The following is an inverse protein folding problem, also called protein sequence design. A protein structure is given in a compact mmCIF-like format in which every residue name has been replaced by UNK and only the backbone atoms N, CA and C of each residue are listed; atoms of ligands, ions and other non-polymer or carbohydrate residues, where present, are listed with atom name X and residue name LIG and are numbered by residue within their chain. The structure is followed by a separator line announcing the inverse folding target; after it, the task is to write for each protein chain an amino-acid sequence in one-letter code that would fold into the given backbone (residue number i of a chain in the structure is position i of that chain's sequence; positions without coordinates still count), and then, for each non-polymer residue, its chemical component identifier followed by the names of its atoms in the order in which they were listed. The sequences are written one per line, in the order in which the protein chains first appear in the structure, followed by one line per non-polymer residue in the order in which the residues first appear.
data_IF_965342941635
#
_entry.id   IF_965342941635
#
_cell.length_a   1.000
_cell.length_b   1.000
_cell.length_c   1.000
_cell.angle_alpha   90.00
_cell.angle_beta   90.00
_cell.angle_gamma   90.00
#
_symmetry.space_group_name_H-M   'P 1'
#
loop_
_entity.id
_entity.type
_entity.pdbx_description
1 polymer ?
#
# COMPACT_ATOMS: atom_id res chain seq x y z
N UNK A 1 6.42 2.75 5.89
CA UNK A 1 6.87 1.89 5.68
C UNK A 1 6.29 1.01 4.60
N UNK A 2 6.17 0.37 3.64
CA UNK A 2 5.34 -0.69 2.80
C UNK A 2 5.17 -2.19 3.37
N UNK A 3 4.48 -3.05 3.75
CA UNK A 3 4.12 -4.45 3.83
C UNK A 3 4.73 -5.45 3.43
N UNK A 4 5.33 -5.12 1.98
CA UNK A 4 6.18 -5.65 0.96
C UNK A 4 5.40 -6.32 0.12
N UNK A 5 4.09 -6.79 0.08
CA UNK A 5 3.21 -7.33 -0.47
C UNK A 5 3.67 -6.82 -2.15
N UNK A 6 3.16 -7.90 -2.93
CA UNK A 6 4.22 -7.61 -4.24
C UNK A 6 2.43 -8.05 -4.98
N UNK A 7 1.62 -6.88 -5.74
CA UNK A 7 0.55 -7.21 -6.85
C UNK A 7 0.68 -5.99 -7.86
N UNK A 8 -0.32 -6.46 -9.20
CA UNK A 8 -0.28 -5.45 -9.62
C UNK A 8 -1.82 -4.70 -9.97
N UNK A 9 -2.21 -3.71 -10.66
CA UNK A 9 -3.15 -3.82 -11.00
C UNK A 9 -3.98 -4.45 -12.23
N UNK A 10 -5.56 -4.71 -11.98
CA UNK A 10 -6.02 -5.22 -13.00
C UNK A 10 -6.08 -5.36 -14.26
N UNK A 11 -6.08 -6.07 -15.15
CA UNK A 11 -5.68 -5.23 -16.60
C UNK A 11 -6.89 -4.32 -17.11
N UNK A 12 -7.78 -4.24 -16.64
CA UNK A 12 -9.03 -3.50 -17.11
C UNK A 12 -8.62 -1.97 -16.28
N UNK A 13 -7.92 -2.03 -14.98
CA UNK A 13 -7.12 -0.73 -14.54
C UNK A 13 -6.10 0.32 -15.99
N UNK A 14 -5.50 -0.93 -16.14
CA UNK A 14 -4.65 0.37 -17.47
C UNK A 14 -5.54 0.27 -18.76
N UNK A 15 -6.62 -0.22 -18.90
CA UNK A 15 -7.19 -0.18 -20.05
C UNK A 15 -8.08 1.17 -19.98
N UNK A 16 -8.81 1.22 -18.74
CA UNK A 16 -9.29 2.62 -18.68
C UNK A 16 -8.56 3.89 -18.24
N UNK A 17 -7.29 3.88 -18.31
CA UNK A 17 -6.04 4.26 -18.39
C UNK A 17 -6.02 5.41 -19.45
N UNK A 18 -5.94 3.86 -20.61
CA UNK A 18 -5.74 4.62 -21.58
C UNK A 18 -7.43 5.34 -22.44
N UNK A 19 -8.39 4.49 -22.00
CA UNK A 19 -9.59 4.76 -22.08
C UNK A 19 -9.75 6.70 -21.86
N UNK A 20 -9.10 6.93 -20.62
CA UNK A 20 -8.89 8.11 -20.16
C UNK A 20 -8.39 9.24 -20.72
N UNK A 21 -7.43 8.97 -22.09
CA UNK A 21 -6.78 8.96 -22.64
C UNK A 21 -5.36 9.23 -22.31
N UNK A 22 -4.80 8.40 -21.64
CA UNK A 22 -3.17 8.21 -21.13
C UNK A 22 -2.98 7.15 -22.64
N UNK A 23 -2.57 7.35 -23.24
CA UNK A 23 -2.24 7.04 -24.80
C UNK A 23 -0.96 6.34 -24.44
N UNK A 24 -0.75 4.95 -24.56
CA UNK A 24 0.69 4.23 -24.40
C UNK A 24 0.70 3.56 -22.91
N UNK A 25 -0.35 4.38 -22.18
CA UNK A 25 -0.53 3.12 -20.71
C UNK A 25 -1.25 2.26 -20.98
N UNK A 26 -1.61 1.05 -22.01
CA UNK A 26 -2.71 0.73 -21.90
C UNK A 26 -1.63 -0.70 -21.40
N UNK A 27 -2.76 -1.98 -21.23
CA UNK A 27 -1.87 -3.05 -20.51
C UNK A 27 -0.77 -3.40 -21.72
N UNK A 28 -1.13 -3.88 -22.99
CA UNK A 28 0.00 -3.70 -23.41
C UNK A 28 1.39 -3.22 -23.35
N UNK A 29 1.48 -1.49 -23.13
CA UNK A 29 2.35 -1.09 -23.05
C UNK A 29 2.90 -1.23 -21.34
N UNK A 30 1.99 -1.54 -20.51
CA UNK A 30 2.86 -1.35 -19.08
C UNK A 30 3.16 -2.78 -19.12
N UNK A 31 3.52 -4.07 -19.82
CA UNK A 31 3.49 -5.09 -19.29
C UNK A 31 5.16 -5.45 -19.91
N UNK A 32 4.96 -5.00 -20.83
CA UNK A 32 7.00 -4.97 -20.95
C UNK A 32 7.77 -4.32 -19.54
N UNK A 33 7.14 -3.14 -18.88
CA UNK A 33 7.99 -2.41 -18.05
C UNK A 33 8.01 -3.25 -16.71
N UNK A 34 6.30 -3.96 -16.28
CA UNK A 34 6.33 -4.87 -15.22
C UNK A 34 7.25 -5.99 -15.53
N UNK A 35 7.57 -6.57 -16.18
CA UNK A 35 8.19 -7.58 -16.96
C UNK A 35 10.11 -7.11 -16.70
N UNK A 36 10.42 -5.92 -16.93
CA UNK A 36 11.63 -5.39 -16.69
C UNK A 36 12.01 -5.07 -15.52
N UNK A 37 10.87 -4.86 -14.64
CA UNK A 37 11.36 -4.70 -13.01
C UNK A 37 11.52 -5.55 -12.26
N UNK A 38 10.58 -6.62 -12.46
CA UNK A 38 10.97 -7.80 -11.75
C UNK A 38 11.69 -9.25 -12.04
N UNK A 39 12.15 -9.19 -11.01
CA UNK A 39 13.32 -10.83 -10.71
C UNK A 39 11.99 -11.96 -10.09
N UNK A 40 11.21 -12.82 -10.60
CA UNK A 40 10.08 -13.90 -10.05
C UNK A 40 11.23 -14.64 -9.50
N UNK A 41 11.05 -15.38 -8.14
CA UNK A 41 11.98 -16.33 -7.85
C UNK A 41 11.36 -17.61 -8.17
N UNK A 42 10.14 -17.43 -8.10
CA UNK A 42 8.77 -18.74 -8.28
C UNK A 42 9.07 -19.49 -10.12
N UNK A 43 8.55 -20.10 -10.35
CA UNK A 43 8.26 -21.12 -11.44
C UNK A 43 6.65 -20.45 -11.91
N UNK A 44 6.87 -18.86 -12.38
CA UNK A 44 5.43 -18.32 -13.34
C UNK A 44 5.11 -18.50 -14.67
N UNK A 45 4.25 -17.84 -14.97
CA UNK A 45 4.11 -17.88 -16.74
C UNK A 45 4.94 -16.59 -16.87
N UNK A 46 5.84 -16.83 -17.79
CA UNK A 46 7.13 -15.88 -18.76
C UNK A 46 6.39 -14.85 -19.31
N UNK A 47 5.27 -15.03 -20.28
CA UNK A 47 4.54 -13.84 -20.59
C UNK A 47 4.00 -13.16 -19.65
N UNK A 48 3.89 -13.06 -18.27
CA UNK A 48 3.60 -12.13 -17.64
C UNK A 48 4.79 -11.69 -16.51
N UNK A 49 5.45 -12.58 -16.21
CA UNK A 49 6.23 -12.28 -15.38
C UNK A 49 8.31 -12.29 -16.01
N UNK A 50 8.32 -10.81 -15.01
CA UNK A 50 10.14 -11.01 -15.12
C UNK A 50 10.87 -11.71 -14.48
N UNK A 51 12.10 -12.45 -15.09
CA UNK A 51 13.40 -13.65 -14.33
C UNK A 51 14.59 -12.31 -14.03
N UNK A 52 14.38 -10.85 -15.00
CA UNK A 52 16.21 -10.51 -14.77
C UNK A 52 16.07 -9.53 -14.25
N UNK A 53 14.79 -8.48 -14.14
CA UNK A 53 14.45 -7.38 -13.36
C UNK A 53 15.33 -7.29 -11.89
N UNK A 54 15.82 -6.04 -11.55
CA UNK A 54 16.34 -5.41 -10.61
C UNK A 54 15.49 -5.78 -8.85
N UNK A 55 14.15 -5.71 -8.89
CA UNK A 55 13.30 -6.25 -8.34
C UNK A 55 12.65 -7.68 -8.01
N UNK A 56 13.39 -8.27 -6.83
CA UNK A 56 13.31 -9.65 -6.62
C UNK A 56 11.88 -9.55 -6.10
N UNK A 57 11.14 -10.27 -6.37
CA UNK A 57 9.85 -11.19 -6.13
C UNK A 57 9.80 -12.79 -5.71
N UNK A 58 8.96 -13.19 -4.68
CA UNK A 58 9.37 -14.32 -4.23
C UNK A 58 7.90 -14.63 -3.48
N UNK A 59 7.98 -15.91 -3.36
CA UNK A 59 6.52 -16.53 -2.28
C UNK A 59 7.00 -16.71 -1.03
N UNK A 60 6.10 -16.03 0.09
CA UNK A 60 6.56 -16.75 1.33
C UNK A 60 7.60 -17.33 1.78
N UNK A 61 8.57 -17.20 2.27
CA UNK A 61 9.56 -18.16 2.74
C UNK A 61 8.81 -18.77 4.40
N UNK A 62 7.97 -18.25 4.59
CA UNK A 62 6.84 -18.98 5.87
C UNK A 62 5.25 -18.64 5.79
N UNK A 63 4.44 -19.65 5.97
CA UNK A 63 3.12 -19.21 6.11
C UNK A 63 2.51 -20.13 7.36
N UNK A 64 2.07 -18.86 7.73
CA UNK A 64 1.06 -18.94 9.18
C UNK A 64 0.05 -20.21 9.02
N UNK A 65 0.27 -21.01 10.20
CA UNK A 65 -1.03 -22.21 10.05
C UNK A 65 -2.60 -21.27 10.20
N UNK A 66 -2.77 -20.40 10.90
CA UNK A 66 -4.12 -19.73 10.71
C UNK A 66 -4.11 -18.84 9.25
N UNK A 67 -3.24 -18.52 8.59
CA UNK A 67 -3.39 -18.21 7.23
C UNK A 67 -3.94 -19.36 6.21
N UNK A 68 -3.54 -20.80 6.41
CA UNK A 68 -4.20 -21.61 5.99
C UNK A 68 -5.21 -21.70 6.18
N UNK A 69 -5.71 -22.16 7.21
CA UNK A 69 -7.17 -22.08 7.86
C UNK A 69 -8.23 -20.61 7.33
N UNK A 70 -7.08 -19.54 7.52
CA UNK A 70 -7.99 -19.13 6.68
C UNK A 70 -8.46 -18.97 4.77
N UNK A 71 -7.90 -19.25 4.20
CA UNK A 71 -7.89 -19.86 2.98
C UNK A 71 -8.78 -21.54 2.87
N UNK A 72 -8.61 -21.80 3.69
CA UNK A 72 -9.83 -22.60 3.85
C UNK A 72 -11.11 -22.71 3.65
N UNK A 73 -11.12 -21.89 4.97
CA UNK A 73 -12.49 -21.48 5.72
C UNK A 73 -13.23 -20.36 4.01
N UNK A 74 -12.32 -19.44 3.30
CA UNK A 74 -12.74 -18.92 2.36
C UNK A 74 -12.93 -19.93 1.08
N UNK A 75 -12.57 -20.97 0.76
CA UNK A 75 -12.71 -22.07 -0.25
C UNK A 75 -14.37 -22.32 0.53
N UNK A 76 -14.59 -22.82 1.46
CA UNK A 76 -15.85 -23.23 2.26
C UNK A 76 -17.44 -22.61 2.21
N UNK A 77 -17.09 -21.25 1.81
CA UNK A 77 -18.03 -19.97 1.58
C UNK A 77 -17.94 -19.72 0.12
N UNK A 78 -17.19 -20.57 -0.60
CA UNK A 78 -17.09 -20.78 -2.22
C UNK A 78 -16.54 -19.46 -2.64
N UNK A 79 -15.53 -18.80 -1.91
CA UNK A 79 -14.11 -17.99 -2.92
C UNK A 79 -13.96 -18.94 -3.70
N UNK A 80 -13.32 -18.87 -4.91
CA UNK A 80 -12.21 -19.10 -5.55
C UNK A 80 -10.70 -18.80 -5.23
N UNK A 81 -9.90 -19.56 -5.77
CA UNK A 81 -8.85 -20.28 -5.34
C UNK A 81 -7.65 -19.16 -5.90
N UNK A 82 -7.16 -18.30 -6.24
CA UNK A 82 -5.93 -17.51 -6.87
C UNK A 82 -4.77 -17.68 -6.46
N UNK A 83 -3.74 -18.30 -7.13
CA UNK A 83 -2.34 -18.04 -6.31
C UNK A 83 -1.45 -17.69 -6.95
N UNK A 84 -2.02 -16.55 -8.37
CA UNK A 84 -1.01 -15.70 -8.63
C UNK A 84 -2.15 -14.24 -8.76
N UNK A 85 -2.14 -13.41 -8.15
CA UNK A 85 -2.82 -12.19 -8.55
C UNK A 85 -2.14 -10.59 -9.64
N UNK A 86 -0.94 -11.83 -10.53
CA UNK A 86 -0.51 -10.76 -11.43
C UNK A 86 -0.60 -11.29 -12.49
N UNK A 87 -1.06 -12.81 -13.02
CA UNK A 87 -1.19 -13.62 -14.14
C UNK A 87 -2.86 -13.06 -14.87
N UNK A 88 -2.35 -12.28 -15.98
CA UNK A 88 -3.38 -11.46 -16.60
C UNK A 88 -3.94 -12.28 -17.87
N UNK A 89 -3.69 -13.56 -17.65
CA UNK A 89 -3.99 -14.72 -18.34
C UNK A 89 -6.03 -15.35 -17.61
N UNK A 90 -5.84 -14.34 -16.31
CA UNK A 90 -6.86 -14.84 -15.80
C UNK A 90 -7.48 -13.43 -15.02
N UNK A 91 -9.11 -13.91 -14.59
CA UNK A 91 -9.45 -13.00 -13.77
C UNK A 91 -8.54 -13.14 -12.01
N UNK A 92 -8.41 -11.64 -11.39
CA UNK A 92 -7.48 -11.29 -10.60
C UNK A 92 -8.67 -11.79 -9.30
N UNK A 93 -9.71 -12.29 -9.43
CA UNK A 93 -10.99 -12.50 -8.10
C UNK A 93 -10.00 -14.13 -7.94
N UNK A 94 -10.45 -13.73 -6.33
CA UNK A 94 -9.85 -15.27 -5.58
C UNK A 94 -9.26 -15.01 -4.57
N UNK A 95 -9.00 -16.10 -3.55
CA UNK A 95 -8.15 -16.08 -2.69
C UNK A 95 -6.92 -16.54 -2.42
N UNK A 96 -5.81 -16.11 -2.16
CA UNK A 96 -4.85 -17.36 -1.96
C UNK A 96 -3.13 -16.14 -1.20
N UNK A 97 -1.89 -16.86 -1.55
CA UNK A 97 -0.96 -16.41 -0.95
C UNK A 97 -0.63 -14.92 -1.65
N UNK A 98 -0.06 -13.89 -1.15
CA UNK A 98 0.43 -12.85 -1.82
C UNK A 98 1.52 -13.25 -1.75
N UNK A 99 2.58 -12.54 -2.80
CA UNK A 99 3.59 -12.87 -3.26
C UNK A 99 4.54 -11.44 -2.61
N UNK A 100 5.64 -11.72 -2.35
CA UNK A 100 6.45 -10.71 -1.58
C UNK A 100 7.77 -9.95 -2.25
N UNK A 101 8.15 -8.63 -2.04
CA UNK A 101 9.47 -8.07 -2.42
C UNK A 101 10.62 -8.39 -1.46
N UNK A 102 10.82 -9.89 -1.44
CA UNK A 102 11.65 -10.35 -0.65
C UNK A 102 13.37 -11.16 -1.30
N UNK A 103 14.54 -10.96 -1.23
CA UNK A 103 15.00 -11.56 -1.47
C UNK A 103 15.90 -12.49 0.24
N UNK A 104 15.30 -13.89 0.08
CA UNK A 104 16.32 -14.94 1.30
C UNK A 104 15.38 -14.05 2.39
N UNK A 105 14.26 -14.15 2.36
CA UNK A 105 13.24 -13.30 3.76
C UNK A 105 14.12 -12.14 4.22
N UNK A 106 14.49 -11.81 3.16
CA UNK A 106 14.88 -10.05 3.51
C UNK A 106 14.41 -9.22 2.78
N UNK A 107 13.65 -7.63 3.20
CA UNK A 107 12.99 -6.73 2.30
C UNK A 107 13.78 -6.05 1.17
N UNK A 108 13.32 -6.75 0.41
CA UNK A 108 13.76 -5.96 -1.04
C UNK A 108 13.24 -4.42 -1.16
N UNK A 109 13.72 -3.17 -1.51
CA UNK A 109 13.42 -1.96 -2.05
C UNK A 109 13.82 -1.04 -2.90
N UNK A 110 13.20 -0.53 -3.87
CA UNK A 110 14.16 0.16 -4.54
C UNK A 110 15.24 1.17 -4.50
N UNK A 111 15.56 1.16 -3.62
CA UNK A 111 16.65 1.78 -2.75
C UNK A 111 18.00 1.16 -2.72
N UNK A 112 17.77 -0.42 -2.40
CA UNK A 112 18.38 -1.54 -2.48
C UNK A 112 18.60 -2.12 -3.91
N UNK A 113 17.73 -2.05 -4.70
CA UNK A 113 17.68 -3.01 -6.09
C UNK A 113 18.05 -2.03 -7.77
N UNK A 114 17.66 -0.48 -7.28
CA UNK A 114 17.75 0.11 -7.99
C UNK A 114 18.81 0.91 -8.22
N UNK A 115 19.06 1.60 -6.85
CA UNK A 115 19.73 3.09 -6.48
C UNK A 115 21.14 2.37 -5.95
N UNK A 116 21.39 1.18 -5.03
CA UNK A 116 22.51 0.70 -4.61
C UNK A 116 22.93 0.47 -5.47
N UNK A 117 22.24 -0.21 -6.54
CA UNK A 117 23.35 -0.99 -8.01
C UNK A 117 23.47 0.07 -8.87
N UNK A 118 23.18 1.27 -8.76
CA UNK A 118 23.57 2.51 -9.59
C UNK A 118 24.64 3.40 -8.97
N UNK A 119 24.74 3.15 -7.61
CA UNK A 119 25.83 4.11 -6.63
C UNK A 119 27.04 4.23 -7.07
N UNK A 120 27.75 3.27 -7.64
CA UNK A 120 28.97 3.37 -8.10
C UNK A 120 29.24 3.77 -9.19
N UNK A 121 28.13 4.43 -10.20
CA UNK A 121 28.28 4.68 -11.23
C UNK A 121 29.02 6.38 -11.15
N UNK A 122 30.15 6.89 -11.62
CA UNK A 122 30.71 8.39 -11.58
C UNK A 122 29.23 9.39 -11.87
N UNK A 123 28.65 8.91 -12.93
CA UNK A 123 27.60 10.10 -13.06
C UNK A 123 26.11 10.15 -12.48
N UNK A 124 26.44 9.65 -11.41
CA UNK A 124 25.11 9.56 -10.42
C UNK A 124 25.59 9.91 -9.50
N UNK A 125 24.76 11.26 -8.49
CA UNK A 125 24.64 11.85 -7.07
C UNK A 125 23.82 11.96 -6.41
N UNK A 126 24.26 10.79 -5.00
CA UNK A 126 22.89 11.25 -4.44
C UNK A 126 22.64 11.70 -2.66
N UNK A 127 21.81 12.48 -2.96
CA UNK A 127 21.87 13.56 -1.67
C UNK A 127 20.53 13.32 -1.09
N UNK A 128 20.80 12.68 0.21
CA UNK A 128 19.73 12.34 1.52
C UNK A 128 20.11 13.75 2.50
N UNK A 129 18.79 14.04 3.28
CA UNK A 129 18.48 14.62 4.11
C UNK A 129 18.71 16.12 3.34
N UNK A 130 17.82 16.17 1.94
CA UNK A 130 17.70 17.26 1.04
C UNK A 130 16.87 17.46 0.61
N UNK A 131 15.43 18.45 1.62
CA UNK A 131 14.10 18.60 1.59
C UNK A 131 14.11 20.20 0.08
N UNK A 132 13.40 19.61 -0.62
CA UNK A 132 13.25 20.17 -2.17
C UNK A 132 12.07 21.57 -1.66
N UNK A 133 12.73 22.53 -1.42
CA UNK A 133 11.64 23.57 -1.67
C UNK A 133 10.65 23.95 -2.91
N UNK A 134 11.41 23.78 -4.09
CA UNK A 134 10.85 24.16 -4.99
C UNK A 134 11.57 23.55 -6.27
N UNK A 135 11.16 23.49 -7.39
CA UNK A 135 11.45 23.71 -9.10
C UNK A 135 11.50 25.25 -9.17
N UNK A 136 13.06 25.35 -9.84
CA UNK A 136 13.23 26.36 -10.40
C UNK A 136 12.82 26.76 -12.11
N UNK A 137 12.01 27.91 -12.32
CA UNK A 137 11.28 27.70 -13.80
C UNK A 137 12.39 29.28 -14.40
N UNK A 138 12.51 28.80 -15.60
CA UNK A 138 13.18 30.50 -16.69
C UNK A 138 12.38 30.44 -17.27
N UNK A 139 12.39 31.46 -18.62
CA UNK A 139 11.69 31.54 -19.63
C UNK A 139 12.73 31.27 -20.86
N UNK A 140 12.68 30.28 -22.05
CA UNK A 140 13.01 29.83 -23.02
C UNK A 140 13.27 30.84 -24.12
N UNK A 141 13.40 30.54 -24.84
CA UNK A 141 14.00 31.45 -26.16
C UNK A 141 12.35 31.63 -26.71
N UNK A 142 11.57 30.99 -26.78
CA UNK A 142 10.10 30.46 -27.32
C UNK A 142 9.00 31.02 -26.16
N UNK A 143 10.00 31.76 -25.53
CA UNK A 143 8.89 32.85 -24.49
C UNK A 143 8.02 31.35 -23.48
N UNK A 144 8.37 30.55 -23.47
CA UNK A 144 7.71 29.25 -22.22
C UNK A 144 8.42 28.92 -21.31
N UNK A 145 8.03 29.10 -19.96
CA UNK A 145 9.00 28.61 -18.70
C UNK A 145 9.40 27.35 -19.51
N UNK A 146 10.87 26.76 -18.77
CA UNK A 146 11.15 25.46 -18.60
C UNK A 146 11.62 25.19 -16.99
N UNK A 147 12.01 24.29 -17.19
CA UNK A 147 12.50 23.35 -15.55
C UNK A 147 13.95 23.81 -15.58
N UNK A 148 14.29 25.07 -15.13
CA UNK A 148 15.95 25.18 -14.95
C UNK A 148 16.77 24.42 -13.87
N UNK A 149 16.10 23.89 -12.76
CA UNK A 149 16.73 23.16 -11.83
C UNK A 149 15.72 22.94 -10.43
N UNK A 150 16.46 22.78 -9.33
CA UNK A 150 15.77 22.99 -7.91
C UNK A 150 16.16 23.76 -6.92
N UNK A 151 15.65 24.34 -5.92
CA UNK A 151 15.82 24.25 -4.49
C UNK A 151 15.84 23.85 -3.67
N UNK A 152 16.76 23.51 -3.06
CA UNK A 152 16.45 22.43 -1.82
C UNK A 152 17.06 23.42 -0.19
N UNK A 153 17.02 22.59 0.56
CA UNK A 153 17.34 22.65 1.64
C UNK A 153 18.29 21.51 1.91
N UNK A 154 19.52 21.57 2.90
CA UNK A 154 20.67 20.59 3.16
C UNK A 154 20.72 20.25 4.40
N UNK A 155 21.34 19.07 4.59
CA UNK A 155 21.23 19.05 6.26
C UNK A 155 21.81 19.24 7.00
N UNK A 156 22.24 20.42 6.73
CA UNK A 156 22.62 22.09 7.69
C UNK A 156 21.79 23.01 7.77
N UNK A 157 20.73 23.09 6.73
CA UNK A 157 19.64 23.85 7.03
C UNK A 157 20.19 25.18 6.25
N UNK A 158 20.78 24.51 5.68
CA UNK A 158 21.23 25.92 4.24
C UNK A 158 20.42 25.25 2.44
N UNK A 159 20.08 26.44 2.29
CA UNK A 159 19.46 26.61 0.68
C UNK A 159 20.29 26.38 -0.37
N UNK A 160 20.41 26.03 -0.58
CA UNK A 160 20.85 25.17 -2.00
C UNK A 160 20.56 25.09 -3.34
N UNK A 161 20.83 25.47 -4.58
CA UNK A 161 20.03 25.57 -5.99
C UNK A 161 21.54 24.76 -6.56
N UNK A 162 20.62 24.06 -7.41
CA UNK A 162 21.28 23.30 -8.26
C UNK A 162 20.53 23.02 -9.65
N UNK A 163 21.03 23.40 -10.74
CA UNK A 163 20.80 23.32 -12.33
C UNK A 163 20.51 22.71 -12.85
N UNK A 164 19.90 21.99 -13.56
CA UNK A 164 19.19 20.77 -14.81
C UNK A 164 19.53 21.42 -16.04
N UNK A 165 20.45 20.31 -16.56
CA UNK A 165 20.95 20.68 -18.19
C UNK A 165 19.51 20.36 -19.03
N UNK A 166 18.87 19.25 -18.58
CA UNK A 166 17.90 18.36 -19.43
C UNK A 166 16.83 18.04 -19.02
N UNK A 167 16.32 17.46 -17.87
CA UNK A 167 15.00 17.95 -17.36
C UNK A 167 15.19 17.86 -15.59
N UNK A 168 13.85 17.52 -15.42
CA UNK A 168 13.59 17.85 -13.84
C UNK A 168 12.56 16.96 -13.87
N UNK A 169 12.43 15.40 -13.12
CA UNK A 169 11.62 14.42 -12.80
C UNK A 169 11.05 14.23 -11.27
N UNK A 170 9.83 15.21 -11.15
CA UNK A 170 9.48 14.99 -9.49
C UNK A 170 8.71 13.47 -9.79
N UNK A 171 9.43 13.31 -8.61
CA UNK A 171 8.91 11.23 -7.77
C UNK A 171 8.64 12.43 -6.52
N UNK A 172 8.29 12.73 -5.75
CA UNK A 172 7.93 13.31 -4.39
C UNK A 172 6.66 12.09 -3.61
N UNK A 173 5.80 11.98 -4.94
CA UNK A 173 4.49 10.58 -4.21
C UNK A 173 3.36 11.83 -4.33
N UNK A 174 2.28 11.42 -4.12
CA UNK A 174 0.62 11.79 -4.89
C UNK A 174 0.85 12.78 -3.99
N UNK A 175 0.74 12.98 -2.94
CA UNK A 175 1.06 14.02 -1.63
C UNK A 175 1.89 15.22 -1.74
N UNK A 176 3.03 14.58 -1.72
CA UNK A 176 4.25 15.77 -2.43
C UNK A 176 4.67 16.47 -3.61
N UNK A 177 4.48 15.36 -4.54
CA UNK A 177 4.41 16.32 -5.62
C UNK A 177 3.24 17.50 -6.06
N UNK A 178 2.05 17.65 -6.19
CA UNK A 178 1.42 18.02 -6.29
C UNK A 178 1.51 19.48 -5.02
N UNK A 179 1.99 19.05 -4.20
CA UNK A 179 2.14 20.59 -3.02
C UNK A 179 3.19 21.27 -4.00
N UNK A 180 4.60 20.58 -4.22
CA UNK A 180 5.46 21.13 -4.74
C UNK A 180 5.29 21.77 -6.04
N UNK A 181 4.85 21.38 -7.08
CA UNK A 181 4.28 21.94 -7.93
C UNK A 181 3.34 23.28 -8.17
N UNK A 182 2.58 23.23 -6.66
CA UNK A 182 2.37 24.82 -6.52
C UNK A 182 3.11 25.45 -5.89
N UNK A 183 4.18 25.39 -4.65
CA UNK A 183 5.31 26.03 -4.54
C UNK A 183 6.05 26.45 -5.36
N UNK A 184 6.17 26.22 -6.86
CA UNK A 184 6.70 27.00 -8.19
C UNK A 184 5.66 27.01 -8.68
N UNK A 185 4.88 27.89 -7.91
CA UNK A 185 4.04 28.18 -9.56
C UNK A 185 3.26 27.43 -10.49
N UNK A 186 3.25 26.04 -10.31
CA UNK A 186 2.59 25.05 -11.35
C UNK A 186 1.11 25.00 -10.48
N UNK A 187 -0.29 24.69 -10.60
CA UNK A 187 -1.11 24.63 -9.86
C UNK A 187 -2.38 25.34 -10.13
N UNK A 188 -3.14 25.58 -9.71
CA UNK A 188 -4.54 26.52 -9.69
C UNK A 188 -4.69 27.78 -9.58
N UNK A 189 -4.92 28.42 -10.41
CA UNK A 189 -3.73 30.04 -10.54
C UNK A 189 -4.39 31.35 -9.37
N UNK A 190 -5.59 31.12 -9.28
CA UNK A 190 -6.27 31.62 -7.66
C UNK A 190 -5.91 31.67 -6.79
N UNK A 191 -5.23 30.11 -5.89
CA UNK A 191 -5.14 29.54 -5.07
C UNK A 191 -3.26 29.88 -5.11
N UNK A 192 -2.72 29.89 -6.12
CA UNK A 192 -1.52 30.27 -6.19
C UNK A 192 -1.12 32.38 -5.87
N UNK A 193 -2.24 32.69 -6.60
CA UNK A 193 -2.31 33.88 -6.15
C UNK A 193 -2.38 34.43 -5.23
N UNK A 194 -3.71 33.67 -4.35
CA UNK A 194 -3.71 34.04 -3.00
C UNK A 194 -2.94 33.18 -1.69
N UNK A 195 -2.15 32.65 -2.14
CA UNK A 195 -0.54 32.60 -1.48
C UNK A 195 0.48 33.23 -2.05
N UNK A 196 0.71 34.55 -2.91
CA UNK A 196 1.64 35.18 -3.08
C UNK A 196 2.44 34.51 -3.96
N UNK A 197 2.01 33.40 -4.41
CA UNK A 197 2.94 32.81 -5.41
C UNK A 197 2.78 33.05 -7.14
N UNK A 198 3.91 33.59 -7.38
CA UNK A 198 3.51 33.41 -8.72
C UNK A 198 3.44 32.79 -9.96
N UNK A 199 2.40 32.83 -11.15
CA UNK A 199 1.69 31.86 -11.41
C UNK A 199 2.59 31.68 -12.68
N UNK A 200 3.39 30.67 -12.73
CA UNK A 200 4.54 30.19 -13.89
C UNK A 200 3.04 29.24 -14.91
N UNK A 201 2.63 28.64 -14.56
CA UNK A 201 1.65 27.78 -15.36
C UNK A 201 0.28 27.78 -14.41
N UNK A 202 -1.01 27.86 -14.88
CA UNK A 202 -2.29 27.59 -14.62
C UNK A 202 -2.67 26.33 -14.96
N UNK A 203 -2.49 25.88 -14.29
CA UNK A 203 -3.39 24.18 -13.11
C UNK A 203 -3.87 23.78 -13.11
N UNK A 204 -5.15 23.74 -13.14
CA UNK A 204 -6.48 23.22 -12.34
C UNK A 204 -6.63 22.03 -11.84
N UNK A 205 -5.98 21.05 -12.41
CA UNK A 205 -5.92 19.34 -12.16
C UNK A 205 -5.08 19.64 -10.96
N UNK A 206 -3.53 19.97 -10.55
CA UNK A 206 -2.58 20.16 -9.76
C UNK A 206 -3.55 19.82 -8.36
N UNK A 207 -3.44 19.22 -7.79
CA UNK A 207 -4.05 18.75 -6.24
C UNK A 207 -5.55 18.39 -5.90
N UNK A 208 -6.10 17.84 -7.52
CA UNK A 208 -7.56 17.49 -7.45
C UNK A 208 -7.03 15.73 -7.59
N UNK A 209 -8.28 15.27 -7.67
CA UNK A 209 -8.55 13.42 -7.67
C UNK A 209 -7.72 13.05 -7.25
N UNK A 210 -7.34 13.16 -6.11
CA UNK A 210 -6.53 12.56 -5.16
C UNK A 210 -7.41 11.00 -4.42
N UNK A 211 -6.98 9.74 -4.88
CA UNK A 211 -7.57 8.72 -4.47
C UNK A 211 -6.50 7.99 -3.35
N UNK A 212 -6.61 6.97 -2.61
CA UNK A 212 -6.56 5.75 -1.32
C UNK A 212 -7.53 4.82 -1.27
N UNK A 213 -7.01 3.80 -0.94
CA UNK A 213 -7.38 2.62 -0.83
C UNK A 213 -8.38 2.96 1.01
N UNK A 214 -9.15 2.97 1.33
CA UNK A 214 -9.80 3.19 2.52
C UNK A 214 -10.00 1.47 2.94
N UNK A 215 -9.47 1.89 4.14
CA UNK A 215 -9.44 0.13 4.82
C UNK A 215 -9.65 -0.32 6.00
N UNK A 216 -11.21 -1.21 6.21
CA UNK A 216 -11.53 -1.35 7.77
C UNK A 216 -11.01 -2.34 8.09
N UNK A 217 -10.69 -2.56 9.20
CA UNK A 217 -10.25 -4.11 10.24
C UNK A 217 -11.10 -4.68 10.93
N UNK A 218 -11.38 -5.89 10.41
CA UNK A 218 -12.50 -6.45 11.59
C UNK A 218 -11.61 -7.90 12.21
N UNK A 219 -12.11 -7.03 13.80
CA UNK A 219 -10.83 -7.84 14.77
C UNK A 219 -11.28 -8.72 15.26
N UNK A 220 -11.39 -10.13 15.30
CA UNK A 220 -11.78 -11.44 15.91
C UNK A 220 -10.90 -11.67 17.08
N UNK A 221 -11.20 -11.76 18.24
CA UNK A 221 -10.26 -12.30 19.80
C UNK A 221 -10.99 -13.53 20.22
N UNK A 222 -9.82 -14.26 20.06
CA UNK A 222 -9.91 -15.56 20.64
C UNK A 222 -10.56 -15.45 21.95
N UNK A 223 -11.67 -16.77 22.28
CA UNK A 223 -12.17 -16.90 23.64
C UNK A 223 -11.25 -17.54 24.55
N UNK A 224 -10.59 -17.72 24.18
CA UNK A 224 -9.44 -18.63 25.06
C UNK A 224 -7.97 -18.06 24.73
N UNK A 225 -8.18 -16.40 25.23
CA UNK A 225 -6.87 -16.01 24.70
C UNK A 225 -5.21 -16.38 25.63
N UNK A 226 -5.51 -17.11 26.74
CA UNK A 226 -4.65 -17.03 27.62
C UNK A 226 -3.78 -18.96 26.93
N UNK A 227 -4.13 -19.67 26.55
CA UNK A 227 -4.19 -21.13 25.92
C UNK A 227 -3.78 -20.42 24.73
N UNK A 228 -3.91 -19.24 23.51
CA UNK A 228 -3.47 -19.59 22.13
C UNK A 228 -2.09 -18.41 22.26
N UNK A 229 -1.83 -17.46 23.38
CA UNK A 229 -0.78 -17.31 23.54
C UNK A 229 0.29 -17.94 24.24
N UNK A 230 0.21 -19.04 24.26
CA UNK A 230 1.39 -20.24 24.71
C UNK A 230 1.66 -21.10 23.35
N UNK A 231 0.69 -20.61 22.40
CA UNK A 231 0.93 -21.06 20.82
C UNK A 231 1.37 -20.14 19.96
N UNK A 232 2.63 -19.59 20.33
CA UNK A 232 3.45 -18.46 19.67
C UNK A 232 3.93 -18.51 18.05
N UNK A 233 3.50 -19.72 17.48
CA UNK A 233 3.92 -19.88 16.08
C UNK A 233 2.18 -20.10 15.51
N UNK A 234 1.32 -19.97 16.10
CA UNK A 234 0.08 -19.77 15.64
C UNK A 234 -0.39 -18.18 15.78
N UNK A 235 -0.19 -17.37 16.76
CA UNK A 235 -0.61 -16.32 16.61
C UNK A 235 1.30 -15.66 16.90
N UNK A 236 1.25 -14.42 16.22
CA UNK A 236 2.86 -13.78 15.81
C UNK A 236 2.93 -13.05 17.22
N UNK A 237 3.37 -13.44 18.40
CA UNK A 237 3.50 -13.03 19.89
C UNK A 237 5.10 -12.42 20.03
N UNK A 238 5.42 -11.30 20.76
CA UNK A 238 6.70 -11.08 20.86
C UNK A 238 7.67 -12.32 21.33
N UNK A 239 7.48 -13.16 21.74
CA UNK A 239 8.06 -14.37 21.58
C UNK A 239 9.03 -14.45 20.36
N UNK A 240 7.56 -14.53 19.28
CA UNK A 240 8.39 -14.92 18.45
C UNK A 240 9.28 -13.97 17.79
N UNK A 241 9.23 -12.39 17.88
CA UNK A 241 9.98 -12.08 17.53
C UNK A 241 11.61 -12.44 17.86
N UNK A 242 11.65 -12.68 19.44
CA UNK A 242 12.74 -12.89 20.88
C UNK A 242 13.36 -13.91 20.65
N UNK A 243 12.58 -14.95 19.88
CA UNK A 243 12.85 -16.24 20.14
C UNK A 243 14.51 -16.62 19.06
N UNK A 244 15.60 -17.08 20.14
CA UNK A 244 16.92 -16.76 19.30
C UNK A 244 17.02 -18.28 18.18
N UNK A 245 16.35 -19.14 18.22
CA UNK A 245 15.87 -20.06 16.88
C UNK A 245 15.52 -19.51 15.73
N UNK A 246 13.92 -18.44 15.79
CA UNK A 246 13.39 -17.62 15.04
C UNK A 246 14.89 -16.64 14.50
N UNK A 247 15.62 -16.43 15.38
CA UNK A 247 16.68 -15.26 14.61
C UNK A 247 17.30 -15.85 14.00
N UNK A 248 18.02 -17.41 14.68
CA UNK A 248 19.15 -17.88 13.34
C UNK A 248 17.99 -18.69 12.42
N UNK A 249 16.97 -18.50 12.06
CA UNK A 249 16.10 -19.51 11.68
C UNK A 249 15.86 -18.09 10.26
N UNK A 250 16.17 -17.00 10.79
CA UNK A 250 16.60 -16.18 9.74
C UNK A 250 17.58 -15.60 9.22
N UNK A 251 18.58 -15.47 9.93
CA UNK A 251 20.05 -14.85 9.41
C UNK A 251 20.14 -15.80 8.30
N UNK A 252 20.17 -17.26 8.85
CA UNK A 252 21.17 -18.11 8.01
C UNK A 252 20.34 -19.12 6.95
N UNK A 253 18.90 -19.07 7.41
CA UNK A 253 18.03 -20.22 6.26
C UNK A 253 17.34 -18.61 5.59
N UNK A 254 17.12 -17.75 6.14
CA UNK A 254 16.09 -16.31 5.25
C UNK A 254 14.53 -17.02 5.38
N UNK A 255 14.58 -17.77 6.64
CA UNK A 255 13.39 -18.62 6.63
C UNK A 255 12.37 -18.13 8.25
N UNK A 256 11.35 -18.86 8.57
CA UNK A 256 10.44 -18.29 9.57
C UNK A 256 10.20 -17.30 9.84
N UNK A 257 9.40 -16.99 11.34
CA UNK A 257 8.15 -16.19 11.06
C UNK A 257 9.09 -14.46 11.06
N UNK A 258 10.19 -14.28 11.08
CA UNK A 258 10.40 -13.08 11.19
C UNK A 258 10.85 -12.80 9.15
N UNK A 259 10.51 -13.61 8.59
CA UNK A 259 10.21 -13.00 7.51
C UNK A 259 8.92 -12.79 6.71
N UNK A 260 8.01 -13.06 8.05
CA UNK A 260 6.69 -12.41 7.51
C UNK A 260 6.32 -11.08 6.89
N UNK A 261 5.52 -10.82 6.10
CA UNK A 261 4.94 -9.34 5.93
C UNK A 261 3.77 -8.99 6.69
N UNK A 262 3.68 -9.67 7.84
CA UNK A 262 2.09 -9.90 8.62
C UNK A 262 0.85 -10.26 7.76
N UNK A 263 0.65 -9.34 6.26
CA UNK A 263 -0.32 -9.79 5.36
C UNK A 263 0.34 -10.82 4.45
N UNK A 264 0.10 -12.37 4.71
CA UNK A 264 0.51 -13.17 4.38
C UNK A 264 -0.71 -13.65 3.33
N UNK A 265 -1.78 -13.93 3.45
CA UNK A 265 -3.28 -14.45 2.18
C UNK A 265 -3.94 -13.37 2.88
N UNK A 266 -4.32 -13.62 1.55
CA UNK A 266 -5.62 -12.82 1.08
C UNK A 266 -6.60 -12.71 -0.39
N UNK A 267 -7.07 -11.54 -0.70
CA UNK A 267 -6.92 -11.96 -2.19
C UNK A 267 -8.12 -10.65 -2.51
N UNK A 268 -8.82 -10.95 -4.01
CA UNK A 268 -9.54 -9.91 -4.71
C UNK A 268 -11.05 -10.76 -4.86
N UNK A 269 -12.11 -9.67 -4.12
CA UNK A 269 -13.54 -10.28 -4.42
C UNK A 269 -14.43 -9.00 -5.12
N UNK A 270 -15.38 -9.75 -5.78
CA UNK A 270 -16.60 -8.59 -6.22
C UNK A 270 -17.61 -8.74 -5.03
N UNK A 271 -17.56 -7.09 -4.52
CA UNK A 271 -18.95 -7.17 -3.43
C UNK A 271 -20.37 -7.65 -4.39
N UNK A 272 -20.41 -7.21 -5.79
CA UNK A 272 -21.20 -7.28 -6.61
C UNK A 272 -20.54 -8.23 -7.84
N UNK A 273 -21.50 -9.67 -8.18
CA UNK A 273 -20.83 -10.35 -9.29
C UNK A 273 -21.22 -8.88 -10.57
N UNK A 274 -21.85 -8.58 -10.79
CA UNK A 274 -22.46 -7.60 -11.93
C UNK A 274 -21.24 -6.46 -12.38
N UNK A 275 -20.02 -6.24 -11.04
CA UNK A 275 -18.58 -5.59 -11.36
C UNK A 275 -17.93 -6.28 -12.30
N UNK A 276 -17.21 -5.68 -12.97
CA UNK A 276 -16.12 -5.84 -14.01
C UNK A 276 -14.99 -6.41 -13.49
N UNK A 277 -14.43 -5.79 -12.86
CA UNK A 277 -13.66 -6.29 -12.05
C UNK A 277 -13.87 -5.98 -10.17
N UNK A 278 -12.94 -6.76 -9.66
CA UNK A 278 -12.97 -6.84 -8.05
C UNK A 278 -12.73 -5.97 -7.21
N UNK A 279 -13.84 -5.03 -6.93
CA UNK A 279 -14.21 -3.84 -6.39
C UNK A 279 -13.17 -3.87 -4.26
N UNK A 280 -13.11 -5.08 -3.94
CA UNK A 280 -12.85 -5.35 -2.31
C UNK A 280 -11.57 -6.12 -2.71
N UNK A 281 -10.52 -5.80 -1.63
CA UNK A 281 -9.23 -6.23 -1.94
C UNK A 281 -9.16 -6.87 0.37
N UNK A 282 -9.31 -7.91 0.12
CA UNK A 282 -9.21 -8.96 1.72
C UNK A 282 -8.01 -9.10 2.18
N UNK A 283 -7.15 -8.76 3.43
CA UNK A 283 -5.97 -9.01 4.04
C UNK A 283 -5.74 -10.21 5.51
N UNK A 284 -5.74 -10.83 5.16
CA UNK A 284 -5.24 -11.50 6.60
C UNK A 284 -4.02 -11.13 7.46
N UNK A 285 -4.60 -11.12 8.87
CA UNK A 285 -3.62 -11.34 9.33
C UNK A 285 -3.39 -11.78 10.61
N UNK A 286 -2.16 -13.09 11.20
CA UNK A 286 -2.61 -13.74 12.10
C UNK A 286 -2.27 -13.14 13.51
N UNK A 287 -3.01 -11.78 14.02
CA UNK A 287 -2.78 -11.79 15.01
C UNK A 287 -4.44 -10.44 15.41
N UNK A 288 -4.75 -10.15 16.19
CA UNK A 288 -5.78 -9.35 16.80
C UNK A 288 -5.69 -7.75 16.59
N UNK A 289 -5.47 -6.66 16.20
CA UNK A 289 -5.30 -5.59 16.33
C UNK A 289 -6.39 -5.41 17.47
N UNK A 290 -6.11 -3.95 18.04
CA UNK A 290 -7.52 -3.19 18.49
C UNK A 290 -8.13 -2.49 17.80
N UNK A 291 -9.24 -2.22 18.20
CA UNK A 291 -9.92 -1.34 17.12
C UNK A 291 -9.60 -0.01 17.03
N UNK A 292 -8.42 0.56 17.40
CA UNK A 292 -7.83 1.36 16.41
C UNK A 292 -6.75 1.24 15.55
N UNK A 293 -6.90 0.64 13.95
CA UNK A 293 -5.78 0.37 13.57
C UNK A 293 -4.46 1.81 13.02
N UNK A 294 -4.60 2.61 13.37
CA UNK A 294 -4.30 4.26 12.95
C UNK A 294 -2.99 4.10 14.63
N UNK A 295 -3.32 3.71 15.83
CA UNK A 295 -2.70 3.62 16.86
C UNK A 295 -1.99 2.30 17.14
N UNK A 296 -2.55 1.26 16.47
CA UNK A 296 -1.46 -0.40 16.32
C UNK A 296 -0.46 0.23 15.41
N UNK A 297 -1.09 0.39 14.51
CA UNK A 297 0.24 0.40 13.49
C UNK A 297 1.34 1.42 13.70
N UNK A 298 0.71 2.24 14.21
CA UNK A 298 1.63 3.63 14.66
C UNK A 298 2.83 2.84 15.95
N UNK A 299 2.03 2.44 16.91
CA UNK A 299 3.23 1.69 17.48
C UNK A 299 3.96 0.80 17.36
N UNK A 300 3.86 -0.10 15.78
CA UNK A 300 4.39 -0.94 15.34
C UNK A 300 5.66 -0.30 14.53
N UNK A 301 4.97 1.04 13.65
CA UNK A 301 6.41 2.01 13.25
C UNK A 301 6.66 2.98 13.90
N UNK A 302 6.79 3.31 15.08
CA UNK A 302 7.24 4.64 15.81
C UNK A 302 8.14 3.81 17.65
N UNK A 303 7.68 2.38 17.39
CA UNK A 303 8.42 2.00 18.62
C UNK A 303 10.01 1.54 18.38
N UNK A 304 10.31 0.95 17.37
CA UNK A 304 11.84 0.78 16.97
C UNK A 304 12.44 -0.26 18.19
N UNK A 305 11.86 -0.91 18.94
CA UNK A 305 12.24 -1.64 20.36
C UNK A 305 11.85 -2.83 19.92
N UNK A 306 12.76 -3.51 19.71
CA UNK A 306 12.54 -4.67 19.37
C UNK A 306 12.73 -5.82 20.79
N UNK A 307 13.36 -5.39 21.93
CA UNK A 307 13.32 -5.38 23.18
C UNK A 307 12.33 -5.41 24.17
N UNK A 308 11.77 -4.18 23.97
CA UNK A 308 10.84 -4.22 25.53
C UNK A 308 9.52 -3.96 25.38
N UNK A 309 9.01 -3.83 23.72
CA UNK A 309 7.51 -3.79 23.60
C UNK A 309 6.55 -5.25 24.44
N UNK A 310 5.59 -4.05 25.54
CA UNK A 310 4.76 -4.78 25.93
C UNK A 310 3.22 -4.60 25.91
N UNK A 311 3.19 -5.36 24.63
CA UNK A 311 2.02 -5.67 23.83
C UNK A 311 1.23 -6.55 24.06
N UNK A 312 0.04 -5.95 25.24
CA UNK A 312 -1.07 -6.91 25.93
C UNK A 312 -1.95 -7.65 24.71
N UNK A 313 -1.45 -7.55 23.86
CA UNK A 313 -2.36 -7.60 22.59
C UNK A 313 -3.24 -8.99 22.51
N UNK A 314 -4.41 -8.90 22.53
CA UNK A 314 -5.34 -10.15 22.21
C UNK A 314 -5.18 -11.57 21.49
N UNK A 315 -5.13 -12.92 21.79
CA UNK A 315 -4.87 -13.73 20.74
C UNK A 315 -6.19 -13.69 19.70
N UNK A 316 -5.94 -13.85 18.40
CA UNK A 316 -7.12 -13.65 17.41
C UNK A 316 -6.42 -13.28 16.35
N UNK A 317 -7.49 -13.12 15.14
CA UNK A 317 -6.99 -12.58 14.47
C UNK A 317 -7.77 -11.46 13.43
N UNK A 318 -7.49 -10.69 12.18
CA UNK A 318 -7.65 -9.67 11.97
C UNK A 318 -7.65 -9.41 10.30
N UNK A 319 -8.95 -9.36 9.70
CA UNK A 319 -9.42 -9.13 8.25
C UNK A 319 -9.33 -7.77 8.04
N UNK A 320 -8.93 -7.42 7.28
CA UNK A 320 -8.70 -6.00 6.64
C UNK A 320 -9.15 -6.15 5.58
N UNK A 321 -10.06 -5.34 5.35
CA UNK A 321 -11.04 -5.49 4.06
C UNK A 321 -10.99 -3.58 3.33
N UNK A 322 -10.17 -3.42 2.15
CA UNK A 322 -9.36 -2.35 1.51
C UNK A 322 -10.37 -2.56 0.27
N UNK A 323 -11.21 -1.01 -0.19
CA UNK A 323 -11.65 -0.98 -0.93
C UNK A 323 -10.41 -0.43 -1.98
N UNK A 324 -10.66 -1.07 -3.00
CA UNK A 324 -9.89 -1.21 -4.28
C UNK A 324 -9.70 -0.53 -5.55
N UNK A 325 -11.08 0.25 -5.78
CA UNK A 325 -11.40 1.28 -6.62
C UNK A 325 -12.64 1.71 -6.07
N UNK A 326 -12.44 3.34 -4.98
CA UNK A 326 -13.03 3.96 -4.90
C UNK A 326 -14.31 4.93 -5.14
N UNK A 327 -14.93 5.60 -5.18
CA UNK A 327 -15.71 6.54 -5.75
C UNK A 327 -15.23 8.17 -5.33
N UNK A 328 -15.07 7.61 -4.25
CA UNK A 328 -14.42 8.88 -3.42
C UNK A 328 -13.56 9.62 -4.20
N UNK A 329 -13.63 10.90 -4.02
CA UNK A 329 -12.12 11.74 -4.20
C UNK A 329 -11.97 13.17 -3.40
N UNK A 330 -10.97 12.94 -3.20
CA UNK A 330 -9.99 14.10 -2.24
C UNK A 330 -9.33 15.04 -3.15
N UNK A 331 -8.74 16.03 -2.24
CA UNK A 331 -7.91 17.14 -2.66
C UNK A 331 -7.03 17.52 -2.02
N UNK A 332 -5.28 17.64 -2.53
CA UNK A 332 -3.97 18.33 -1.44
C UNK A 332 -3.86 19.66 -1.89
N UNK A 333 -3.88 20.34 -1.02
CA UNK A 333 -3.77 21.62 -1.43
C UNK A 333 -2.48 22.15 -0.20
N UNK A 334 -1.67 23.61 -0.65
CA UNK A 334 -1.44 24.33 0.04
C UNK A 334 -1.76 25.09 1.48
N UNK A 335 -1.32 25.09 2.53
CA UNK A 335 -1.81 25.47 3.83
C UNK A 335 -1.83 27.20 3.58
N UNK A 336 -2.47 27.41 4.27
CA UNK A 336 -2.84 29.40 4.38
C UNK A 336 -2.09 29.51 5.63
N UNK A 337 -0.97 28.62 6.30
CA UNK A 337 0.06 29.21 6.90
C UNK A 337 1.29 29.66 6.25
N UNK A 338 1.10 30.73 5.98
CA UNK A 338 2.60 31.74 5.56
C UNK A 338 3.91 31.88 5.68
N UNK A 339 4.44 30.26 5.74
CA UNK A 339 5.81 30.06 5.50
C UNK A 339 5.79 29.94 3.67
N UNK A 340 6.80 30.02 3.02
CA UNK A 340 7.04 29.30 1.56
C UNK A 340 7.79 28.15 2.02
N UNK A 341 7.78 27.14 2.70
CA UNK A 341 7.99 25.89 3.25
C UNK A 341 7.21 24.74 2.77
N UNK A 342 7.95 23.83 2.67
CA UNK A 342 6.99 22.66 2.66
C UNK A 342 6.54 22.12 4.28
N UNK A 343 5.41 22.95 4.49
CA UNK A 343 4.62 22.79 5.69
C UNK A 343 3.36 21.58 5.41
N UNK A 344 2.86 20.96 6.32
CA UNK A 344 1.84 20.01 5.96
C UNK A 344 0.93 20.39 5.26
N UNK A 345 0.20 19.44 3.71
CA UNK A 345 -0.51 19.87 3.24
C UNK A 345 -1.77 19.78 3.87
N UNK A 346 -2.78 20.25 3.37
CA UNK A 346 -4.39 20.52 3.72
C UNK A 346 -4.75 19.22 2.39
N UNK A 347 -4.70 18.34 3.50
CA UNK A 347 -5.55 16.87 2.69
C UNK A 347 -7.63 16.87 2.98
N UNK A 348 -8.13 17.08 1.97
CA UNK A 348 -9.76 16.59 1.89
C UNK A 348 -10.03 15.49 1.68
N UNK A 349 -11.00 14.76 2.36
CA UNK A 349 -11.00 13.52 2.00
C UNK A 349 -12.39 13.40 2.68
N UNK A 350 -13.07 12.86 1.06
CA UNK A 350 -14.73 12.70 1.32
C UNK A 350 -15.19 11.07 0.92
N UNK A 351 -15.05 10.41 2.03
CA UNK A 351 -15.65 8.87 1.88
C UNK A 351 -17.09 8.62 2.19
N UNK A 352 -17.76 8.87 1.50
CA UNK A 352 -19.49 8.56 1.56
C UNK A 352 -19.60 7.30 1.85
N UNK A 353 -18.90 6.17 0.65
CA UNK A 353 -19.80 5.11 0.80
C UNK A 353 -18.44 3.52 0.72
N UNK A 354 -18.08 3.98 2.36
CA UNK A 354 -17.87 2.86 3.02
C UNK A 354 -19.17 1.66 3.47
N UNK A 355 -19.43 0.76 2.13
CA UNK A 355 -20.17 -0.50 2.61
C UNK A 355 -19.41 -1.43 3.61
N UNK A 356 -20.41 -1.15 4.97
CA UNK A 356 -19.95 -1.87 6.06
C UNK A 356 -20.98 -3.23 5.58
N UNK A 357 -19.65 -4.36 5.21
CA UNK A 357 -20.45 -6.00 5.52
C UNK A 357 -20.07 -5.76 7.38
N UNK A 358 -21.03 -5.89 7.70
CA UNK A 358 -21.12 -6.07 9.23
C UNK A 358 -22.36 -6.03 9.63
N UNK A 359 -22.92 -7.29 9.40
CA UNK A 359 -24.30 -7.79 9.82
C UNK A 359 -24.12 -8.25 11.36
N UNK A 360 -24.90 -7.43 12.30
CA UNK A 360 -24.38 -7.57 13.84
C UNK A 360 -23.95 -8.68 14.27
N UNK A 361 -23.32 -8.98 14.89
CA UNK A 361 -23.04 -9.87 16.09
C UNK A 361 -22.98 -9.07 17.22
N UNK A 362 -24.25 -9.00 17.96
CA UNK A 362 -24.62 -8.85 19.41
C UNK A 362 -24.85 -10.25 19.84
N UNK A 363 -23.72 -10.70 20.76
CA UNK A 363 -24.23 -11.44 21.47
C UNK A 363 -24.53 -10.93 22.51
N UNK A 364 -26.10 -11.27 22.89
CA UNK A 364 -26.89 -11.47 23.82
C UNK A 364 -27.24 -12.50 24.85
N UNK A 365 -26.88 -12.41 25.67
CA UNK A 365 -26.67 -13.58 26.74
C UNK A 365 -27.73 -13.29 28.28
N UNK A 366 -28.66 -13.12 27.57
CA UNK A 366 -29.84 -13.51 28.58
C UNK A 366 -31.58 -13.17 28.09
N UNK A 367 -31.15 -14.05 26.71
CA UNK A 367 -33.06 -14.31 26.55
C UNK A 367 -33.73 -16.07 26.23
N UNK A 368 -33.93 -16.52 26.91
CA UNK A 368 -34.39 -17.71 26.11
C UNK A 368 -35.44 -17.00 25.54
N UNK A 369 -36.29 -17.40 24.40
CA UNK A 369 -37.21 -17.18 23.67
C UNK A 369 -37.28 -16.04 22.45
N UNK A 370 -37.86 -16.52 21.34
CA UNK A 370 -38.22 -16.26 19.87
C UNK A 370 -39.51 -15.39 20.16
N UNK A 371 -39.62 -14.05 19.81
CA UNK A 371 -40.79 -13.29 19.26
C UNK A 371 -41.17 -13.93 17.96
N UNK A 372 -42.07 -14.02 17.48
CA UNK A 372 -42.96 -14.33 16.29
C UNK A 372 -43.24 -12.87 15.22
N UNK A 373 -42.16 -13.47 14.13
CA UNK A 373 -43.22 -12.83 13.12
C UNK A 373 -42.51 -11.65 12.64
N UNK A 374 -40.90 -12.33 11.38
CA UNK A 374 -40.52 -11.91 10.26
C UNK A 374 -39.86 -13.25 8.90
N UNK A 375 -40.79 -13.09 7.87
CA UNK A 375 -40.22 -13.77 6.92
C UNK A 375 -39.87 -13.21 6.09
N UNK A 376 -38.52 -13.67 5.38
CA UNK A 376 -38.33 -13.79 4.19
C UNK A 376 -36.77 -13.65 4.53
N UNK A 377 -36.52 -15.23 4.02
CA UNK A 377 -35.66 -15.73 2.30
C UNK A 377 -34.01 -15.45 1.89
N UNK A 378 -33.44 -16.12 1.78
CA UNK A 378 -31.68 -16.27 1.49
C UNK A 378 -30.89 -16.01 2.43
N UNK A 379 -30.17 -17.29 1.53
CA UNK A 379 -29.14 -18.23 2.93
C UNK A 379 -27.76 -17.62 3.04
N UNK A 380 -27.55 -16.77 3.70
CA UNK A 380 -26.09 -16.20 4.63
C UNK A 380 -25.78 -16.69 6.11
N UNK A 381 -25.57 -17.62 6.59
CA UNK A 381 -25.77 -18.42 7.55
C UNK A 381 -24.68 -19.53 7.98
N UNK A 382 -23.77 -19.00 8.04
CA UNK A 382 -22.36 -19.92 8.68
C UNK A 382 -21.48 -19.12 8.82
N UNK A 383 -21.48 -18.36 9.19
CA UNK A 383 -19.81 -18.12 9.90
C UNK A 383 -19.77 -17.74 11.85
N UNK A 384 -19.84 -18.94 12.22
CA UNK A 384 -19.31 -19.29 13.20
C UNK A 384 -19.05 -20.42 13.33
#
# INVERSE_FOLDING_TARGET
MSVMLYHRGDVRDYERWEEMGARGWGPADVLPYFRKSENQATKTDSVYHGKTGPLRVSDLAHVNPMSKAFMEAAAEVGLPTNDDFNDWARPQEGIGPFQVTQSDGMRVTPATSYLRAAQGRSNLKVRTRARVERVNFEMGPDGKPFASGVTYVDKNERRVTIRAHREVILAAGSVVSPQLLMLSGVGPGSHLQDHGISVVSDLAGVGENFQDQPATALCFRSPSPLDDKKKDRIFYSEKTGKSLVNLLDYIVRGKGPLTCPLCEVGGFVKTNPDHESCDLQLRFVPFSSEPDPYSSLGEFAEAGDYLTNRSNRPAGFTIQSVVARPRSRGKVLIPQSHSFCLGHPLMHHVYPDVVYLGHRFCYDRRTRGIPPGFKQTGSMTKLI
#
